data_IF_240877547347
#
_entry.id   IF_240877547347
#
_cell.length_a   1.000
_cell.length_b   1.000
_cell.length_c   1.000
_cell.angle_alpha   90.00
_cell.angle_beta   90.00
_cell.angle_gamma   90.00
#
_symmetry.space_group_name_H-M   'P 1'
#
loop_
_entity.id
_entity.type
_entity.pdbx_description
1 polymer ?
#
# COMPACT_ATOMS: atom_id res chain seq x y z
N UNK A 1 -55.54 -30.26 16.52
CA UNK A 1 -54.24 -30.40 17.26
C UNK A 1 -52.85 -30.12 17.16
N UNK A 2 -52.71 -31.67 16.69
CA UNK A 2 -51.32 -31.47 15.99
C UNK A 2 -51.16 -30.97 14.91
N UNK A 3 -51.59 -31.08 13.20
CA UNK A 3 -51.69 -30.21 11.89
C UNK A 3 -51.46 -28.79 12.83
N UNK A 4 -51.48 -27.83 14.03
CA UNK A 4 -51.78 -26.59 14.36
C UNK A 4 -50.44 -26.16 14.42
N UNK A 5 -49.80 -27.20 15.45
CA UNK A 5 -48.35 -27.63 15.86
C UNK A 5 -47.46 -27.57 15.10
N UNK A 6 -47.89 -28.05 14.04
CA UNK A 6 -46.87 -28.73 12.99
C UNK A 6 -46.38 -27.41 11.88
N UNK A 7 -47.55 -26.22 11.93
CA UNK A 7 -47.36 -25.19 11.63
C UNK A 7 -47.08 -24.41 11.83
N UNK A 8 -47.10 -24.03 13.32
CA UNK A 8 -46.24 -23.07 13.97
C UNK A 8 -45.04 -23.15 13.89
N UNK A 9 -44.22 -24.40 14.39
CA UNK A 9 -42.85 -25.24 13.84
C UNK A 9 -42.46 -24.66 12.93
N UNK A 10 -42.97 -24.69 11.63
CA UNK A 10 -43.02 -24.39 10.44
C UNK A 10 -42.60 -22.93 9.79
N UNK A 11 -43.80 -22.18 10.63
CA UNK A 11 -43.51 -20.78 10.54
C UNK A 11 -42.27 -20.19 11.37
N UNK A 12 -42.18 -20.87 12.45
CA UNK A 12 -40.89 -20.33 13.32
C UNK A 12 -39.52 -20.24 12.35
N UNK A 13 -39.47 -21.64 12.08
CA UNK A 13 -38.01 -22.22 10.90
C UNK A 13 -38.06 -21.36 9.98
N UNK A 14 -39.37 -20.64 9.50
CA UNK A 14 -39.15 -20.35 8.35
C UNK A 14 -38.99 -18.50 8.65
N UNK A 15 -39.52 -17.88 9.64
CA UNK A 15 -39.10 -17.02 10.55
C UNK A 15 -37.18 -16.53 10.41
N UNK A 16 -36.63 -17.52 11.35
CA UNK A 16 -35.76 -17.90 11.46
C UNK A 16 -34.80 -17.71 10.50
N UNK A 17 -35.08 -18.49 9.66
CA UNK A 17 -33.99 -18.65 8.42
C UNK A 17 -34.34 -17.07 7.70
N UNK A 18 -35.24 -16.35 7.62
CA UNK A 18 -35.50 -15.68 6.68
C UNK A 18 -34.41 -13.67 7.38
N UNK A 19 -34.82 -14.11 8.95
CA UNK A 19 -33.87 -13.17 10.04
C UNK A 19 -32.35 -13.73 9.79
N UNK A 20 -31.73 -14.75 9.33
CA UNK A 20 -30.41 -14.73 9.42
C UNK A 20 -30.17 -14.47 7.73
N UNK A 21 -31.32 -14.75 6.65
CA UNK A 21 -30.92 -14.05 5.61
C UNK A 21 -30.68 -13.21 4.92
N UNK A 22 -31.19 -12.01 6.10
CA UNK A 22 -31.31 -10.24 6.30
C UNK A 22 -30.28 -10.14 6.79
N UNK A 23 -29.79 -10.79 8.01
CA UNK A 23 -28.31 -11.18 8.86
C UNK A 23 -27.12 -10.36 7.62
N UNK A 24 -27.04 -11.76 6.71
CA UNK A 24 -26.06 -12.06 5.98
C UNK A 24 -25.93 -11.14 4.70
N UNK A 25 -26.85 -10.76 4.30
CA UNK A 25 -27.26 -9.98 3.47
C UNK A 25 -26.44 -8.63 3.50
N UNK A 26 -26.71 -8.38 4.62
CA UNK A 26 -26.86 -6.27 5.13
C UNK A 26 -25.22 -6.48 5.46
N UNK A 27 -24.88 -7.66 6.13
CA UNK A 27 -23.46 -7.33 7.02
C UNK A 27 -22.16 -7.68 6.16
N UNK A 28 -22.40 -9.00 4.86
CA UNK A 28 -21.65 -9.03 4.15
C UNK A 28 -21.30 -8.02 3.38
N UNK A 29 -22.60 -7.07 3.00
CA UNK A 29 -22.14 -6.17 1.78
C UNK A 29 -21.51 -4.93 2.99
N UNK A 30 -21.86 -4.86 3.68
CA UNK A 30 -20.65 -3.41 4.76
C UNK A 30 -19.62 -4.00 4.90
N UNK A 31 -18.94 -5.44 5.20
CA UNK A 31 -17.83 -5.98 4.99
C UNK A 31 -17.21 -6.12 4.22
N UNK A 32 -17.73 -5.97 2.65
CA UNK A 32 -16.93 -5.86 1.42
C UNK A 32 -16.75 -4.63 0.85
N UNK A 33 -17.93 -3.51 1.89
CA UNK A 33 -17.39 -1.67 1.31
C UNK A 33 -16.35 -1.23 2.23
N UNK A 34 -15.84 -1.87 3.38
CA UNK A 34 -15.08 -1.45 4.58
C UNK A 34 -13.58 -1.78 3.86
N UNK A 35 -13.87 -3.20 3.30
CA UNK A 35 -12.04 -4.03 2.62
C UNK A 35 -12.15 -3.17 1.97
N UNK A 36 -12.98 -3.17 0.91
CA UNK A 36 -12.44 -1.94 -0.67
C UNK A 36 -12.12 -0.71 -0.16
N UNK A 37 -12.96 0.10 0.82
CA UNK A 37 -11.70 1.38 1.31
C UNK A 37 -10.77 1.26 1.97
N UNK A 38 -10.96 0.36 2.71
CA UNK A 38 -9.71 0.22 3.33
C UNK A 38 -7.98 -0.40 2.27
N UNK A 39 -8.50 -1.22 1.21
CA UNK A 39 -7.47 -1.65 0.38
C UNK A 39 -7.13 -0.42 -0.11
N UNK A 40 -8.43 0.70 -0.75
CA UNK A 40 -8.16 1.76 -1.14
C UNK A 40 -7.05 2.99 -0.47
N UNK A 41 -7.39 2.80 0.75
CA UNK A 41 -6.51 3.73 1.64
C UNK A 41 -5.29 3.22 1.62
N UNK A 42 -4.89 2.08 2.04
CA UNK A 42 -3.46 1.10 1.87
C UNK A 42 -3.09 1.09 0.64
N UNK A 43 -3.56 1.00 -0.69
CA UNK A 43 -2.82 1.25 -1.72
C UNK A 43 -2.47 2.83 -1.79
N UNK A 44 -2.98 3.72 -1.92
CA UNK A 44 -2.64 5.14 -1.87
C UNK A 44 -1.59 5.67 -0.53
N UNK A 45 -1.74 4.89 0.43
CA UNK A 45 -0.44 5.66 1.28
C UNK A 45 0.70 4.82 0.97
N UNK A 46 0.74 3.10 0.43
CA UNK A 46 2.05 2.53 0.71
C UNK A 46 2.25 3.45 -1.28
N UNK A 47 1.46 3.82 -2.22
CA UNK A 47 2.01 4.12 -3.10
C UNK A 47 2.63 5.35 -3.18
N UNK A 48 2.76 6.64 -2.01
CA UNK A 48 2.49 7.85 -1.43
C UNK A 48 3.90 7.57 -1.05
N UNK A 49 4.11 6.65 -0.02
CA UNK A 49 5.36 6.83 1.01
C UNK A 49 6.50 5.90 -0.29
N UNK A 50 6.00 5.47 -1.20
CA UNK A 50 6.90 4.72 -2.35
C UNK A 50 7.62 5.35 -3.25
N UNK A 51 6.51 6.17 -3.91
CA UNK A 51 6.77 7.33 -4.53
C UNK A 51 7.67 8.58 -4.11
N UNK A 52 7.64 9.02 -2.61
CA UNK A 52 8.98 9.98 -2.02
C UNK A 52 9.79 9.44 -2.05
N UNK A 53 10.12 8.23 -1.26
CA UNK A 53 11.21 7.15 -1.07
C UNK A 53 11.98 7.25 -2.46
N UNK A 54 11.54 6.93 -3.50
CA UNK A 54 12.04 6.51 -4.95
C UNK A 54 12.38 8.12 -5.15
N UNK A 55 11.59 9.19 -5.15
CA UNK A 55 12.22 10.19 -5.68
C UNK A 55 13.38 10.97 -4.96
N UNK A 56 13.41 10.77 -3.58
CA UNK A 56 14.28 11.23 -2.59
C UNK A 56 15.47 10.22 -3.11
N UNK A 57 15.75 8.92 -3.04
CA UNK A 57 16.60 8.38 -4.09
C UNK A 57 17.09 8.76 -4.97
N UNK A 58 16.07 8.95 -6.67
CA UNK A 58 16.55 9.51 -7.78
C UNK A 58 17.32 10.95 -7.49
N UNK A 59 16.59 11.72 -7.23
CA UNK A 59 17.12 13.28 -6.75
C UNK A 59 18.73 12.62 -6.36
N UNK A 60 19.03 12.17 -5.06
CA UNK A 60 20.09 11.76 -4.70
C UNK A 60 21.12 11.58 -5.87
N UNK A 61 21.13 10.87 -6.43
CA UNK A 61 21.91 10.16 -7.74
C UNK A 61 21.85 11.25 -8.52
N UNK A 62 20.97 12.36 -9.09
CA UNK A 62 20.83 12.94 -9.97
C UNK A 62 22.13 14.08 -10.05
N UNK A 63 21.40 14.71 -8.40
CA UNK A 63 22.55 15.73 -7.49
C UNK A 63 23.79 15.08 -7.61
N UNK A 64 24.45 13.78 -7.50
CA UNK A 64 25.83 13.07 -7.23
C UNK A 64 26.21 13.61 -8.47
N UNK A 65 25.74 12.92 -9.46
CA UNK A 65 25.73 12.82 -10.31
C UNK A 65 26.38 13.99 -11.50
N UNK A 66 26.04 15.04 -11.29
CA UNK A 66 25.76 16.37 -11.07
C UNK A 66 27.23 17.01 -11.05
N UNK A 67 27.01 17.17 -9.37
CA UNK A 67 28.43 17.26 -8.76
C UNK A 67 29.73 16.57 -9.14
N UNK A 68 29.50 15.22 -9.67
CA UNK A 68 30.76 14.58 -9.98
C UNK A 68 31.15 15.04 -11.51
N UNK A 69 30.12 15.48 -12.09
CA UNK A 69 30.59 16.20 -13.46
C UNK A 69 31.23 17.17 -13.52
N UNK A 70 31.25 18.06 -12.24
CA UNK A 70 31.16 19.48 -12.25
C UNK A 70 32.86 19.51 -11.37
N UNK A 71 33.17 18.09 -11.08
CA UNK A 71 35.02 18.22 -10.81
C UNK A 71 35.09 18.18 -9.15
N UNK A 72 33.63 18.36 -8.80
CA UNK A 72 33.78 18.62 -7.43
C UNK A 72 34.42 17.19 -6.31
N UNK A 73 35.14 17.71 -5.37
CA UNK A 73 35.71 15.93 -4.48
C UNK A 73 34.53 15.74 -3.97
N UNK A 74 35.38 14.20 -3.91
CA UNK A 74 34.01 13.05 -3.33
C UNK A 74 33.79 13.49 -1.82
N UNK A 75 34.65 13.91 -0.96
CA UNK A 75 34.76 14.14 0.49
C UNK A 75 33.31 15.02 0.42
N UNK A 76 33.13 16.28 -0.28
CA UNK A 76 32.39 17.27 -0.29
C UNK A 76 30.78 16.63 -0.70
N UNK A 77 31.30 15.76 -1.92
CA UNK A 77 29.99 15.09 -2.08
C UNK A 77 28.98 14.02 -1.39
N UNK A 78 30.02 13.40 -0.55
CA UNK A 78 29.87 12.29 0.67
C UNK A 78 28.83 13.76 1.77
N UNK A 79 29.15 14.53 2.07
CA UNK A 79 28.90 15.29 2.83
C UNK A 79 27.49 16.19 1.95
N UNK A 80 27.14 16.88 0.97
CA UNK A 80 26.11 16.88 0.17
C UNK A 80 25.28 16.62 0.13
N UNK A 81 24.89 15.44 -0.12
CA UNK A 81 24.24 14.18 -0.53
C UNK A 81 23.85 13.63 0.63
N UNK A 82 25.04 13.09 1.75
CA UNK A 82 24.65 12.33 2.72
C UNK A 82 24.64 10.31 2.10
N UNK A 83 25.07 10.29 1.38
CA UNK A 83 25.29 8.85 0.60
C UNK A 83 26.90 8.29 0.94
N UNK A 84 26.58 7.35 1.15
CA UNK A 84 28.40 6.41 1.57
C UNK A 84 29.31 6.25 0.63
N UNK A 85 30.79 6.19 0.67
CA UNK A 85 31.78 6.54 0.05
C UNK A 85 30.98 5.80 -0.99
N UNK A 86 31.11 4.45 -0.78
CA UNK A 86 30.60 3.05 -1.68
C UNK A 86 29.63 3.72 -2.68
N UNK A 87 28.49 4.38 -2.61
CA UNK A 87 27.41 4.90 -3.24
C UNK A 87 27.94 5.55 -4.00
N UNK A 88 28.94 6.62 -4.03
CA UNK A 88 29.33 7.82 -4.37
C UNK A 88 29.98 7.26 -5.78
N UNK A 89 31.39 6.13 -5.37
CA UNK A 89 32.02 6.06 -6.00
C UNK A 89 31.27 4.85 -7.15
N UNK A 90 30.35 4.06 -6.85
CA UNK A 90 29.53 3.22 -7.56
C UNK A 90 28.77 3.95 -8.67
N UNK A 91 28.52 5.35 -8.56
CA UNK A 91 27.53 6.40 -9.33
C UNK A 91 28.71 6.54 -10.43
N UNK A 92 30.03 7.26 -9.86
CA UNK A 92 31.14 7.13 -10.50
C UNK A 92 31.45 6.61 -11.77
N UNK A 93 31.77 5.04 -11.07
CA UNK A 93 32.33 4.16 -12.36
C UNK A 93 31.19 4.20 -13.35
N UNK A 94 29.82 4.01 -12.91
CA UNK A 94 28.55 4.10 -13.62
C UNK A 94 28.43 5.26 -14.84
N UNK A 95 29.29 6.62 -14.37
CA UNK A 95 28.93 7.34 -15.20
C UNK A 95 30.59 7.08 -16.19
N UNK A 96 31.04 6.84 -15.87
CA UNK A 96 32.41 6.62 -16.33
C UNK A 96 32.42 5.37 -17.94
N UNK A 97 30.98 4.56 -17.41
CA UNK A 97 30.66 3.48 -18.42
C UNK A 97 29.35 3.91 -19.45
N UNK A 98 29.39 4.91 -19.41
CA UNK A 98 28.13 5.43 -20.23
C UNK A 98 28.76 6.21 -21.47
#
# INVERSE_FOLDING_TARGET
>A
FMDHMIKLESQYQQEFNQEIKNWEGGTMITYEDELKQEARKEGREEGREEGKREGRQEEKIEITRNLIKLGIPLDFIKKATGLSEKKVLEIKEKLEKE
#
